data_IF_102117525110
#
_entry.id   IF_102117525110
#
_cell.length_a   1.000
_cell.length_b   1.000
_cell.length_c   1.000
_cell.angle_alpha   90.00
_cell.angle_beta   90.00
_cell.angle_gamma   90.00
#
_symmetry.space_group_name_H-M   'P 1'
#
loop_
_entity.id
_entity.type
_entity.pdbx_description
1 polymer ?
#
# COMPACT_ATOMS: atom_id res chain seq x y z
N UNK A 1 -36.93 -1.39 1.90
CA UNK A 1 -36.04 -1.31 0.65
C UNK A 1 -34.81 -1.08 1.78
N UNK A 2 -34.11 -1.92 2.39
CA UNK A 2 -32.84 -1.91 3.07
C UNK A 2 -31.79 -1.21 2.48
N UNK A 3 -31.17 0.16 2.23
CA UNK A 3 -29.94 1.08 1.49
C UNK A 3 -28.71 0.23 2.79
N UNK A 4 -28.20 -0.66 2.84
CA UNK A 4 -27.02 -1.02 3.14
C UNK A 4 -25.78 -0.31 2.30
N UNK A 5 -25.51 0.81 3.16
CA UNK A 5 -24.38 1.95 2.89
C UNK A 5 -23.23 0.33 2.35
N UNK A 6 -22.98 0.51 1.33
CA UNK A 6 -22.19 -0.64 0.72
C UNK A 6 -20.81 0.60 1.21
N UNK A 7 -20.11 0.05 2.02
CA UNK A 7 -18.34 0.70 2.08
C UNK A 7 -17.55 -0.09 1.07
N UNK A 8 -17.44 0.85 0.07
CA UNK A 8 -16.45 0.69 -0.77
C UNK A 8 -15.13 -0.20 -0.65
N UNK A 9 -14.85 0.52 0.61
CA UNK A 9 -13.45 -0.16 0.73
C UNK A 9 -13.34 -0.34 2.39
N UNK A 10 -12.84 -1.87 2.59
CA UNK A 10 -12.75 -1.81 3.98
C UNK A 10 -10.92 -1.38 4.73
N UNK A 11 -11.15 -0.63 5.25
CA UNK A 11 -9.65 0.26 6.06
C UNK A 11 -9.49 -0.03 7.50
N UNK A 12 -8.24 -0.76 7.48
CA UNK A 12 -7.96 -1.14 9.39
C UNK A 12 -6.89 0.22 9.61
N UNK A 13 -7.15 0.39 10.77
CA UNK A 13 -6.39 1.17 11.99
C UNK A 13 -4.63 0.18 12.42
N UNK A 14 -3.92 0.35 11.74
CA UNK A 14 -2.40 -0.22 11.99
C UNK A 14 -1.32 0.51 12.17
N UNK A 15 -0.99 0.19 12.82
CA UNK A 15 1.20 0.71 13.17
C UNK A 15 1.93 -0.04 11.88
N UNK A 16 2.87 1.07 11.85
CA UNK A 16 4.13 -0.04 10.87
C UNK A 16 5.15 0.70 11.86
N UNK A 17 6.01 -0.35 12.01
CA UNK A 17 7.33 0.30 12.82
C UNK A 17 8.70 0.39 11.95
N UNK A 18 9.48 1.37 12.47
CA UNK A 18 10.55 1.34 12.02
C UNK A 18 11.60 0.84 13.18
N UNK A 19 11.53 -0.69 12.66
CA UNK A 19 12.83 -0.96 13.24
C UNK A 19 14.49 -0.54 13.62
N UNK A 20 14.82 0.31 13.17
CA UNK A 20 15.81 1.12 12.83
C UNK A 20 15.67 2.02 14.15
N UNK A 21 14.89 2.75 14.50
CA UNK A 21 14.47 3.37 15.26
C UNK A 21 13.57 3.57 16.68
N UNK A 22 12.77 2.10 16.88
CA UNK A 22 11.99 1.58 17.27
C UNK A 22 10.85 2.51 17.46
N UNK A 23 10.28 3.07 16.22
CA UNK A 23 9.08 3.90 16.35
C UNK A 23 7.96 3.39 15.65
N UNK A 24 6.72 3.21 15.87
CA UNK A 24 5.66 2.81 15.19
C UNK A 24 4.94 4.15 14.71
N UNK A 25 4.81 4.57 13.42
CA UNK A 25 3.68 5.17 12.91
C UNK A 25 2.56 4.94 12.86
N UNK A 26 1.26 4.82 13.06
CA UNK A 26 -0.28 4.93 13.03
C UNK A 26 -0.40 5.10 11.21
N UNK A 27 -1.38 4.44 10.72
CA UNK A 27 -2.13 4.94 9.59
C UNK A 27 -3.10 3.93 9.27
N UNK A 28 -3.95 4.26 8.33
CA UNK A 28 -4.92 3.61 7.85
C UNK A 28 -4.63 2.75 6.77
N UNK A 29 -4.67 1.48 6.88
CA UNK A 29 -4.44 0.68 5.26
C UNK A 29 -5.98 -0.39 4.78
N UNK A 30 -5.84 -0.34 3.52
CA UNK A 30 -6.73 -0.68 2.81
C UNK A 30 -6.58 -2.10 2.89
N UNK A 31 -7.36 -2.86 3.34
CA UNK A 31 -7.72 -4.46 2.90
C UNK A 31 -8.15 -5.24 1.80
N UNK A 32 -6.97 -5.27 0.79
CA UNK A 32 -7.24 -5.84 -0.39
C UNK A 32 -7.15 -7.22 -0.37
N UNK A 33 -8.07 -7.93 -1.33
CA UNK A 33 -7.70 -9.62 -1.34
C UNK A 33 -7.04 -9.44 -2.65
N UNK A 34 -6.66 -9.06 -3.76
CA UNK A 34 -6.09 -8.44 -4.42
C UNK A 34 -5.10 -8.81 -4.41
N UNK A 35 -4.64 -8.14 -3.83
CA UNK A 35 -3.10 -8.16 -3.54
C UNK A 35 -2.34 -9.57 -2.64
N UNK A 36 -1.22 -9.43 -3.73
CA UNK A 36 -0.07 -10.67 -3.45
C UNK A 36 0.59 -9.98 -2.36
N UNK A 37 1.08 -9.09 -1.68
CA UNK A 37 1.83 -8.67 -0.67
C UNK A 37 1.42 -7.30 0.16
N UNK A 38 2.58 -7.00 0.94
CA UNK A 38 2.46 -5.64 1.62
C UNK A 38 2.76 -4.79 0.75
N UNK A 39 1.56 -3.69 0.71
CA UNK A 39 2.73 -2.34 -0.45
C UNK A 39 2.30 -1.35 0.59
N UNK A 40 3.35 -0.34 0.54
CA UNK A 40 3.24 1.06 1.40
C UNK A 40 3.44 1.78 0.09
N UNK A 41 2.76 3.19 0.92
CA UNK A 41 2.48 4.47 -0.05
C UNK A 41 3.86 5.01 -0.54
N UNK A 42 4.66 5.52 -1.40
CA UNK A 42 5.72 5.82 -1.56
C UNK A 42 5.86 7.40 -0.64
N UNK A 43 4.83 8.26 -1.10
CA UNK A 43 4.92 9.36 -0.32
C UNK A 43 5.02 9.49 1.03
N UNK A 44 3.55 8.67 1.57
CA UNK A 44 3.53 8.21 2.89
C UNK A 44 4.83 7.70 3.77
N UNK A 45 5.51 6.87 2.87
CA UNK A 45 6.91 6.48 3.62
C UNK A 45 8.44 7.68 3.75
N UNK A 46 8.37 8.10 2.35
CA UNK A 46 8.98 9.33 2.43
C UNK A 46 8.81 10.40 3.45
N UNK A 47 7.68 10.67 3.75
CA UNK A 47 6.93 11.67 5.17
C UNK A 47 8.08 10.99 6.39
N UNK A 48 7.47 9.85 6.84
CA UNK A 48 7.80 9.29 8.12
C UNK A 48 9.24 8.94 8.09
N UNK A 49 10.29 9.02 6.44
CA UNK A 49 11.54 8.80 7.04
C UNK A 49 11.78 7.25 6.64
N UNK A 50 11.20 6.27 6.13
CA UNK A 50 11.10 4.76 5.87
C UNK A 50 12.88 4.88 4.97
N UNK A 51 13.89 3.83 5.13
CA UNK A 51 14.34 3.48 4.60
C UNK A 51 13.46 3.31 2.84
N UNK A 52 13.90 3.93 2.00
CA UNK A 52 13.62 3.18 0.55
C UNK A 52 14.75 2.55 -0.11
N UNK A 53 14.64 0.97 -0.81
CA UNK A 53 15.60 0.66 -1.40
C UNK A 53 14.87 1.19 -2.32
N UNK A 54 15.66 1.03 -3.55
CA UNK A 54 15.75 1.01 -5.13
C UNK A 54 15.50 -0.34 -5.39
N UNK A 55 14.37 -0.70 -6.42
CA UNK A 55 14.30 -1.75 -7.67
C UNK A 55 15.37 -1.83 -8.49
N UNK A 56 16.34 -2.70 -8.71
CA UNK A 56 16.71 -3.04 -10.02
C UNK A 56 15.90 -3.20 -11.02
N UNK A 57 15.29 -3.42 -11.00
CA UNK A 57 14.11 -3.47 -11.81
C UNK A 57 12.21 -3.38 -11.46
N UNK A 58 11.78 -2.57 -12.43
CA UNK A 58 10.35 -2.07 -12.45
C UNK A 58 9.30 -3.41 -11.84
N UNK A 59 8.46 -3.60 -10.96
CA UNK A 59 7.58 -5.06 -10.98
C UNK A 59 6.34 -4.73 -11.21
N UNK A 60 5.85 -5.07 -12.61
CA UNK A 60 4.61 -4.81 -12.74
C UNK A 60 3.28 -5.12 -12.24
N UNK A 61 2.49 -4.55 -12.11
CA UNK A 61 1.34 -4.62 -11.07
C UNK A 61 0.26 -4.81 -11.72
N UNK A 62 -0.66 -5.87 -11.58
CA UNK A 62 -1.56 -5.88 -12.94
C UNK A 62 -2.88 -6.07 -11.86
N UNK A 63 -4.08 -5.71 -12.37
CA UNK A 63 -5.53 -6.33 -12.12
C UNK A 63 -6.20 -7.74 -11.93
N UNK A 64 -6.90 -7.62 -11.27
CA UNK A 64 -7.57 -9.02 -10.97
C UNK A 64 -7.88 -9.49 -12.89
N UNK A 65 -8.50 -8.68 -13.50
CA UNK A 65 -8.90 -8.81 -14.82
C UNK A 65 -7.56 -8.72 -15.94
N UNK A 66 -6.11 -8.31 -15.37
CA UNK A 66 -5.08 -8.79 -16.50
C UNK A 66 -4.29 -7.40 -16.79
N UNK A 67 -5.57 -6.47 -16.32
CA UNK A 67 -4.61 -5.15 -17.00
C UNK A 67 -3.26 -4.53 -16.65
N UNK A 68 -3.05 -3.75 -16.66
CA UNK A 68 -1.84 -3.41 -15.92
C UNK A 68 -2.15 -2.02 -14.83
N UNK A 69 -1.86 -2.43 -13.90
CA UNK A 69 -2.53 -0.85 -12.97
C UNK A 69 -2.41 0.13 -13.36
N UNK A 70 -3.38 0.94 -13.19
CA UNK A 70 -2.88 2.34 -13.49
C UNK A 70 -2.24 3.29 -12.65
N UNK A 71 -1.94 2.78 -11.86
CA UNK A 71 -0.59 3.44 -10.76
C UNK A 71 0.41 2.66 -11.31
N UNK A 72 0.48 1.65 -12.03
CA UNK A 72 1.89 1.46 -13.11
C UNK A 72 2.61 0.46 -12.25
N UNK A 73 3.65 0.65 -12.37
CA UNK A 73 4.73 -0.56 -11.91
C UNK A 73 5.08 -0.11 -10.33
N UNK A 74 5.24 -0.91 -9.47
CA UNK A 74 6.27 0.07 -8.25
C UNK A 74 7.51 -0.07 -8.89
N UNK A 75 7.59 1.24 -8.91
CA UNK A 75 8.76 1.89 -9.17
C UNK A 75 9.39 2.57 -7.92
N UNK A 76 10.95 2.94 -7.94
CA UNK A 76 11.43 4.15 -6.93
C UNK A 76 12.10 5.09 -8.44
N UNK A 77 11.33 6.33 -8.37
CA UNK A 77 12.42 6.98 -9.66
C UNK A 77 13.33 7.44 -8.68
#
# INVERSE_FOLDING_TARGET
MCTYLFQKEIRLDIGVENLVRGIVHPTSALLDSGANGIFIDQVWAEQIGLPLVKLDVSIPVYNVDGTLNAGSCITHK
#
